data_IF_274043107530
#
_entry.id   IF_274043107530
#
_cell.length_a   1.000
_cell.length_b   1.000
_cell.length_c   1.000
_cell.angle_alpha   90.00
_cell.angle_beta   90.00
_cell.angle_gamma   90.00
#
_symmetry.space_group_name_H-M   'P 1'
#
loop_
_entity.id
_entity.type
_entity.pdbx_description
1 polymer ?
#
# COMPACT_ATOMS: atom_id res chain seq x y z
N UNK A 1 -6.30 -23.58 6.52
CA UNK A 1 -6.24 -23.32 5.42
C UNK A 1 -7.38 -22.61 5.68
N UNK A 2 -7.32 -21.65 6.07
CA UNK A 2 -8.20 -20.74 6.44
C UNK A 2 -8.37 -19.82 5.51
N UNK A 3 -7.48 -19.89 3.94
CA UNK A 3 -7.38 -19.07 3.09
C UNK A 3 -8.61 -19.10 2.02
N UNK A 4 -8.84 -18.18 1.82
CA UNK A 4 -10.12 -18.03 1.07
C UNK A 4 -9.31 -17.89 -0.41
N UNK A 5 -10.03 -18.84 -1.29
CA UNK A 5 -9.84 -18.37 -2.68
C UNK A 5 -10.36 -17.49 -3.34
N UNK A 6 -10.82 -16.21 -2.60
CA UNK A 6 -11.18 -15.35 -3.23
C UNK A 6 -9.94 -14.21 -4.27
N UNK A 7 -10.46 -13.23 -4.94
CA UNK A 7 -9.50 -12.52 -5.69
C UNK A 7 -8.39 -12.18 -4.50
N UNK A 8 -7.61 -12.26 -4.56
CA UNK A 8 -6.45 -11.58 -4.08
C UNK A 8 -6.36 -10.12 -4.13
N UNK A 9 -5.87 -9.14 -3.33
CA UNK A 9 -5.51 -7.66 -3.40
C UNK A 9 -4.16 -7.18 -3.75
N UNK A 10 -4.16 -6.18 -4.63
CA UNK A 10 -2.98 -5.84 -5.82
C UNK A 10 -2.12 -4.84 -4.78
N UNK A 11 -0.97 -5.43 -4.56
CA UNK A 11 0.39 -4.43 -3.61
C UNK A 11 1.11 -4.46 -4.31
N UNK A 12 1.46 -2.85 -4.46
CA UNK A 12 2.47 -2.03 -4.63
C UNK A 12 3.67 -1.68 -3.72
N UNK A 13 4.46 -2.18 -3.91
CA UNK A 13 6.10 -2.33 -2.86
C UNK A 13 7.02 -1.03 -3.53
N UNK A 14 7.17 -0.20 -2.88
CA UNK A 14 8.54 0.78 -3.19
C UNK A 14 9.19 0.99 -2.02
N UNK A 15 10.80 0.75 -2.60
CA UNK A 15 11.97 1.09 -2.38
C UNK A 15 13.02 1.12 -3.07
N UNK A 16 14.15 1.70 -2.67
CA UNK A 16 15.28 1.46 -3.48
C UNK A 16 15.98 0.45 -3.09
N UNK A 17 15.74 -0.07 -1.75
CA UNK A 17 16.62 -1.11 -1.84
C UNK A 17 15.92 -2.66 -2.36
N UNK A 18 16.86 -3.17 -2.77
CA UNK A 18 16.04 -4.58 -4.00
C UNK A 18 15.95 -6.10 -3.03
N UNK A 19 16.45 -5.47 -1.68
CA UNK A 19 16.93 -6.80 -0.82
C UNK A 19 15.38 -6.72 -0.16
N UNK A 20 14.87 -5.60 0.46
CA UNK A 20 13.50 -5.17 0.71
C UNK A 20 12.54 -5.30 -0.20
N UNK A 21 12.98 -4.84 -1.09
CA UNK A 21 11.24 -5.68 -2.59
C UNK A 21 11.32 -6.63 -2.43
N UNK A 22 12.49 -7.72 -2.26
CA UNK A 22 12.30 -9.40 -2.36
C UNK A 22 12.08 -9.84 -1.41
N UNK A 23 11.97 -9.32 -0.12
CA UNK A 23 11.32 -10.23 1.20
C UNK A 23 10.07 -9.73 1.24
N UNK A 24 9.84 -8.91 1.08
CA UNK A 24 8.15 -8.20 1.10
C UNK A 24 7.82 -8.82 -0.44
N UNK A 25 7.95 -9.16 -1.33
CA UNK A 25 7.57 -9.66 -2.29
C UNK A 25 7.44 -11.16 -1.96
N UNK A 26 8.32 -12.04 -1.52
CA UNK A 26 7.84 -13.53 -1.26
C UNK A 26 7.27 -13.32 -0.08
N UNK A 27 7.32 -12.65 1.06
CA UNK A 27 6.23 -12.63 2.11
C UNK A 27 4.96 -12.75 1.90
N UNK A 28 4.91 -11.38 0.97
CA UNK A 28 3.64 -11.39 0.63
C UNK A 28 2.77 -11.84 -0.08
N UNK A 29 3.38 -12.45 -1.18
CA UNK A 29 2.81 -13.53 -1.72
C UNK A 29 2.46 -14.91 -1.67
N UNK A 30 3.40 -15.40 -0.71
CA UNK A 30 3.38 -16.26 -0.02
C UNK A 30 2.05 -16.42 0.93
N UNK A 31 1.43 -15.22 1.32
CA UNK A 31 -0.06 -15.04 1.86
C UNK A 31 -1.25 -14.84 0.64
N UNK A 32 -0.73 -14.94 -0.78
CA UNK A 32 -2.14 -14.96 -1.72
C UNK A 32 -2.13 -13.49 -2.20
N UNK A 33 -1.13 -12.87 -1.71
CA UNK A 33 -1.10 -11.11 -2.51
C UNK A 33 -0.58 -11.29 -4.29
N UNK A 34 -1.10 -10.25 -4.71
CA UNK A 34 -0.55 -9.98 -6.06
C UNK A 34 0.95 -8.81 -5.82
N UNK A 35 1.62 -9.17 -6.02
CA UNK A 35 2.51 -7.92 -5.35
C UNK A 35 3.53 -7.72 -6.90
N UNK A 36 3.38 -6.52 -7.02
CA UNK A 36 4.45 -5.86 -7.88
C UNK A 36 5.80 -4.63 -6.96
N UNK A 37 6.57 -4.53 -7.34
CA UNK A 37 7.69 -3.99 -6.88
C UNK A 37 8.28 -2.57 -7.88
N UNK A 38 8.29 -1.36 -6.88
CA UNK A 38 8.98 -0.04 -8.09
C UNK A 38 10.41 0.01 -7.48
N UNK A 39 11.34 0.78 -7.45
CA UNK A 39 12.13 1.27 -7.31
C UNK A 39 12.40 2.81 -6.87
N UNK A 40 11.33 3.67 -7.39
CA UNK A 40 11.25 4.83 -7.16
C UNK A 40 9.88 5.28 -7.14
N UNK A 41 9.92 6.77 -6.51
CA UNK A 41 7.99 6.83 -5.95
C UNK A 41 8.39 7.53 -7.77
N UNK A 42 8.99 8.01 -8.40
CA UNK A 42 8.48 8.22 -10.34
C UNK A 42 8.19 7.16 -10.76
N UNK A 43 8.82 5.71 -10.21
CA UNK A 43 8.33 4.82 -11.15
C UNK A 43 7.12 4.12 -10.56
N UNK A 44 6.62 4.48 -9.48
CA UNK A 44 5.41 4.36 -8.36
C UNK A 44 4.67 4.53 -9.20
N UNK A 45 4.69 5.63 -9.44
CA UNK A 45 3.59 6.62 -10.03
C UNK A 45 2.88 6.47 -11.49
N UNK A 46 4.29 6.12 -12.23
CA UNK A 46 3.84 5.50 -13.33
C UNK A 46 3.36 4.12 -13.45
N UNK A 47 3.55 3.31 -12.37
CA UNK A 47 3.35 1.77 -12.59
C UNK A 47 1.50 2.44 -11.92
N UNK A 48 1.24 2.80 -11.36
CA UNK A 48 0.01 3.19 -10.74
C UNK A 48 -1.00 4.02 -11.75
N UNK A 49 -0.48 4.40 -13.00
CA UNK A 49 -1.19 4.87 -13.63
C UNK A 49 -1.65 3.82 -14.82
N UNK A 50 -0.36 2.83 -14.84
CA UNK A 50 -1.20 2.01 -15.47
C UNK A 50 -2.05 0.37 -14.99
N UNK A 51 -1.56 0.81 -13.83
CA UNK A 51 -2.36 -1.06 -13.11
C UNK A 51 -3.15 -0.30 -12.13
N UNK A 52 -4.13 -1.11 -11.31
CA UNK A 52 -5.06 -1.01 -10.65
C UNK A 52 -4.18 -1.69 -9.03
N UNK A 53 -4.26 -1.04 -7.88
CA UNK A 53 -3.76 -1.68 -6.61
C UNK A 53 -5.34 -0.99 -5.54
N UNK A 54 -4.53 -2.00 -4.68
CA UNK A 54 -5.52 -1.71 -3.53
C UNK A 54 -4.64 -1.01 -2.31
N UNK A 55 -2.86 -1.30 -2.23
CA UNK A 55 -2.73 -1.35 -1.17
C UNK A 55 -1.19 -0.60 -2.02
N UNK A 56 -0.77 0.36 -1.54
CA UNK A 56 0.88 0.74 -1.68
C UNK A 56 1.37 0.86 -0.17
N UNK A 57 2.54 -0.08 -0.61
CA UNK A 57 3.67 0.01 1.16
C UNK A 57 5.21 0.78 0.14
N UNK A 58 5.18 2.00 0.98
CA UNK A 58 6.75 2.71 0.51
C UNK A 58 7.52 2.97 1.51
N UNK A 59 8.83 2.97 1.64
CA UNK A 59 9.84 3.60 2.25
C UNK A 59 9.83 5.14 2.07
N UNK A 60 10.14 6.27 2.92
CA UNK A 60 9.66 7.37 3.06
C UNK A 60 11.11 8.08 2.55
N UNK A 61 12.20 7.56 2.87
CA UNK A 61 13.39 7.89 2.27
C UNK A 61 13.83 7.25 1.36
N UNK A 62 13.48 8.41 -0.16
CA UNK A 62 13.95 8.00 -1.41
C UNK A 62 14.14 8.85 -2.31
N UNK A 63 15.06 8.55 -3.04
CA UNK A 63 15.77 9.76 -4.28
C UNK A 63 15.16 11.34 -4.13
N UNK A 64 14.84 11.70 -4.93
CA UNK A 64 14.26 13.02 -5.00
C UNK A 64 12.64 12.93 -4.55
N UNK A 65 12.19 12.34 -4.89
CA UNK A 65 10.71 11.97 -4.71
C UNK A 65 10.69 11.38 -3.32
N UNK A 66 10.13 12.00 -1.61
CA UNK A 66 10.23 11.07 -0.31
C UNK A 66 9.00 10.64 -0.98
N UNK A 67 8.53 9.43 0.39
CA UNK A 67 7.57 8.97 0.54
C UNK A 67 6.33 9.38 1.01
N UNK A 68 6.51 10.78 1.38
CA UNK A 68 5.50 11.68 1.62
C UNK A 68 4.79 12.38 0.86
N UNK A 69 5.59 12.86 -0.07
CA UNK A 69 5.36 13.35 -1.55
C UNK A 69 4.42 12.73 -2.43
N UNK A 70 4.76 10.66 -2.65
CA UNK A 70 4.07 10.31 -3.04
C UNK A 70 2.75 9.92 -2.38
N UNK A 71 3.12 9.82 -1.22
CA UNK A 71 1.83 9.17 -0.47
C UNK A 71 0.81 10.46 -0.76
N UNK A 72 0.98 11.86 -1.16
CA UNK A 72 0.09 13.18 -1.12
C UNK A 72 -0.28 12.70 -2.75
N UNK A 73 0.20 12.11 -2.96
CA UNK A 73 0.52 12.35 -4.67
C UNK A 73 -0.70 11.28 -4.98
N UNK A 74 -0.68 9.87 -4.35
CA UNK A 74 -1.46 8.70 -4.23
C UNK A 74 -2.82 9.20 -4.16
N UNK A 75 -2.60 10.05 -3.14
CA UNK A 75 -4.06 10.15 -2.24
C UNK A 75 -5.00 11.44 -3.17
N UNK A 76 -4.25 11.74 -3.86
CA UNK A 76 -5.17 12.48 -4.81
C UNK A 76 -5.64 12.08 -6.07
N UNK A 77 -4.92 11.05 -6.56
CA UNK A 77 -5.51 9.51 -7.67
C UNK A 77 -6.47 9.16 -7.19
N UNK A 78 -6.13 8.64 -6.04
CA UNK A 78 -7.10 7.78 -5.54
C UNK A 78 -7.43 7.85 -3.54
N UNK A 79 -8.28 7.82 -2.98
CA UNK A 79 -8.39 8.48 -1.83
C UNK A 79 -8.38 7.30 -1.01
N UNK A 80 -9.15 6.49 -1.76
CA UNK A 80 -8.88 5.17 -0.85
C UNK A 80 -7.96 4.13 -0.71
N UNK A 81 -7.30 4.44 -1.39
CA UNK A 81 -6.05 3.77 -1.49
C UNK A 81 -4.80 3.67 0.22
N UNK A 82 -5.24 2.92 0.13
CA UNK A 82 -4.41 2.32 1.71
C UNK A 82 -2.74 2.25 1.64
N UNK A 83 -2.79 3.05 2.28
CA UNK A 83 -0.73 3.15 1.97
C UNK A 83 0.00 3.12 3.44
N UNK A 84 0.98 2.07 3.32
CA UNK A 84 1.74 1.79 4.43
C UNK A 84 2.63 2.44 4.28
N UNK A 85 3.89 3.22 5.30
CA UNK A 85 4.91 3.67 4.75
C UNK A 85 5.94 3.18 5.80
N UNK A 86 7.00 2.95 5.70
CA UNK A 86 8.31 2.13 5.59
C UNK A 86 9.42 3.89 6.10
N UNK A 87 10.71 3.56 7.26
CA UNK A 87 11.29 3.95 7.06
C UNK A 87 12.13 3.79 8.46
N UNK A 88 13.44 3.57 7.97
CA UNK A 88 15.21 3.57 8.73
C UNK A 88 15.04 4.73 10.20
N UNK A 89 14.38 6.11 9.71
CA UNK A 89 14.53 6.90 10.09
C UNK A 89 13.33 8.19 10.36
N UNK A 90 12.45 7.06 11.69
CA UNK A 90 11.08 7.84 12.25
C UNK A 90 11.60 9.05 13.04
N UNK A 91 11.40 10.11 13.04
CA UNK A 91 10.97 11.48 13.64
C UNK A 91 9.64 11.19 14.41
N UNK A 92 9.13 12.06 15.13
CA UNK A 92 7.80 12.23 15.52
C UNK A 92 7.65 13.08 14.37
N UNK A 93 7.66 14.56 13.67
CA UNK A 93 6.88 15.11 12.84
C UNK A 93 7.07 14.07 11.94
N UNK A 94 8.00 13.32 11.12
CA UNK A 94 7.93 12.52 10.09
C UNK A 94 6.41 11.57 10.34
N UNK A 95 6.25 11.06 11.14
CA UNK A 95 5.66 9.70 11.44
C UNK A 95 4.04 10.86 11.19
N UNK A 96 3.89 11.51 12.21
CA UNK A 96 2.58 12.97 12.15
C UNK A 96 2.48 13.40 10.93
N UNK A 97 3.24 13.75 9.79
CA UNK A 97 3.20 14.22 8.98
C UNK A 97 2.77 13.26 7.81
N UNK A 98 3.38 11.83 7.78
CA UNK A 98 2.48 11.09 7.18
C UNK A 98 1.16 10.53 7.55
N UNK A 99 0.29 10.36 8.92
CA UNK A 99 -0.83 10.27 9.29
C UNK A 99 -1.34 11.21 9.15
N UNK A 100 -1.14 12.55 9.26
CA UNK A 100 -1.86 13.75 8.72
C UNK A 100 -1.99 13.61 7.01
N UNK A 101 -1.32 12.89 6.45
CA UNK A 101 -1.33 12.99 4.89
C UNK A 101 -1.97 11.40 4.16
N UNK A 102 -2.74 10.77 5.82
CA UNK A 102 -3.17 9.98 5.39
C UNK A 102 -3.10 8.48 5.15
N UNK A 103 -1.81 8.11 5.44
CA UNK A 103 -0.99 6.98 5.65
C UNK A 103 -1.97 6.02 6.74
N UNK A 104 -1.99 4.83 5.87
CA UNK A 104 -2.56 3.88 7.08
C UNK A 104 -1.89 2.86 7.99
N UNK A 105 -0.66 2.99 7.94
CA UNK A 105 0.14 2.84 9.08
C UNK A 105 1.78 2.89 8.60
N UNK A 106 2.33 2.47 9.84
CA UNK A 106 3.81 3.18 9.74
C UNK A 106 4.81 2.04 10.14
N UNK A 107 5.52 1.91 10.02
CA UNK A 107 6.42 0.85 10.28
C UNK A 107 8.10 1.01 10.23
N UNK A 108 8.92 0.70 11.40
CA UNK A 108 10.10 1.32 11.56
C UNK A 108 11.32 0.15 10.62
N UNK A 109 12.20 0.73 10.08
CA UNK A 109 12.93 -0.86 9.77
C UNK A 109 14.05 -1.01 10.83
N UNK A 110 14.71 -2.35 11.08
CA UNK A 110 14.38 -3.07 10.32
C UNK A 110 12.92 -3.59 10.70
N UNK A 111 12.22 -4.61 9.13
CA UNK A 111 10.84 -4.54 9.29
C UNK A 111 10.93 -5.75 10.28
N UNK A 112 9.55 -6.10 10.99
CA UNK A 112 8.73 -6.80 11.51
C UNK A 112 7.83 -7.68 10.37
N UNK A 113 7.86 -8.05 9.83
CA UNK A 113 6.77 -8.82 9.06
C UNK A 113 5.48 -9.19 9.15
N UNK A 114 5.52 -9.80 10.57
CA UNK A 114 4.53 -10.53 10.96
C UNK A 114 3.49 -9.48 11.33
N UNK A 115 4.42 -8.41 11.66
CA UNK A 115 3.49 -6.73 12.39
C UNK A 115 2.78 -6.06 10.81
N UNK A 116 3.61 -6.23 9.81
CA UNK A 116 3.24 -6.05 8.72
C UNK A 116 1.42 -7.02 8.01
N UNK A 117 2.26 -8.34 8.35
CA UNK A 117 0.92 -8.93 8.06
C UNK A 117 -0.17 -8.69 8.51
N UNK A 118 -0.22 -8.61 9.91
CA UNK A 118 -1.30 -8.10 10.68
C UNK A 118 -2.17 -6.79 10.25
N UNK A 119 -1.10 -5.98 9.73
CA UNK A 119 -1.86 -4.71 9.46
C UNK A 119 -2.54 -4.85 8.11
N UNK A 120 -1.68 -5.47 6.94
CA UNK A 120 -2.07 -5.65 5.94
C UNK A 120 -3.74 -6.74 6.03
N UNK A 121 -3.61 -7.45 6.85
CA UNK A 121 -4.91 -8.77 6.74
C UNK A 121 -6.04 -7.49 7.12
N UNK A 122 -5.73 -6.42 8.40
CA UNK A 122 -6.65 -5.49 8.82
C UNK A 122 -7.21 -4.44 7.50
N UNK A 123 -5.90 -4.50 6.76
CA UNK A 123 -6.51 -3.34 5.45
C UNK A 123 -6.96 -3.93 4.35
N UNK A 124 -6.46 -4.91 4.38
CA UNK A 124 -7.55 -5.76 2.81
C UNK A 124 -8.40 -6.02 3.23
N UNK A 125 -9.43 -6.45 4.38
CA UNK A 125 -11.03 -6.68 4.89
C UNK A 125 -11.62 -5.56 4.60
N UNK A 126 -10.49 -3.97 5.08
CA UNK A 126 -11.55 -2.79 5.05
C UNK A 126 -11.80 -2.68 3.40
N UNK A 127 -10.44 -2.84 2.74
CA UNK A 127 -10.50 -2.66 0.95
C UNK A 127 -11.84 -3.62 0.41
N UNK A 128 -12.16 -4.74 0.67
CA UNK A 128 -12.50 -5.59 0.20
C UNK A 128 -14.32 -4.88 0.69
N UNK A 129 -14.44 -4.65 1.77
CA UNK A 129 -15.48 -3.88 2.14
C UNK A 129 -16.09 -2.77 1.28
N UNK A 130 -15.09 -1.78 1.38
CA UNK A 130 -15.34 -0.52 0.33
C UNK A 130 -15.70 -0.90 -1.11
N UNK A 131 -14.90 -1.76 -1.69
CA UNK A 131 -14.86 -2.48 -2.84
C UNK A 131 -16.33 -2.89 -3.26
N UNK A 132 -16.90 -3.70 -2.01
CA UNK A 132 -18.50 -4.03 -2.37
C UNK A 132 -19.28 -3.03 -1.85
N UNK A 133 -19.19 -2.00 -0.86
CA UNK A 133 -20.20 -0.88 -0.95
C UNK A 133 -20.09 0.11 -2.39
N UNK A 134 -19.14 0.16 -2.75
CA UNK A 134 -18.62 1.32 -3.71
C UNK A 134 -19.81 0.23 -5.23
N UNK A 135 -19.69 -0.88 -5.66
CA UNK A 135 -20.14 -1.88 -6.55
C UNK A 135 -21.41 -1.75 -6.28
N UNK A 136 -22.11 -1.93 -4.50
CA UNK A 136 -23.32 -1.56 -5.00
C UNK A 136 -23.73 -0.12 -5.25
N UNK A 137 -23.60 0.52 -4.68
CA UNK A 137 -23.84 1.97 -4.79
C UNK A 137 -23.85 2.37 -6.15
N UNK A 138 -22.94 1.91 -6.65
CA UNK A 138 -23.04 1.87 -8.50
C UNK A 138 -23.98 1.18 -9.69
N UNK A 139 -24.12 0.22 -8.75
CA UNK A 139 -24.84 -0.76 -9.93
C UNK A 139 -26.47 0.28 -9.35
N UNK A 140 -26.40 0.48 -8.14
CA UNK A 140 -27.48 0.87 -8.16
C UNK A 140 -28.01 2.28 -9.13
N UNK A 141 -26.97 2.75 -8.83
CA UNK A 141 -27.51 4.30 -9.40
C UNK A 141 -27.84 4.18 -10.75
N UNK A 142 -27.12 2.87 -11.48
CA UNK A 142 -27.28 2.55 -13.20
C UNK A 142 -28.07 1.89 -13.41
N UNK A 143 -28.95 0.93 -12.36
CA UNK A 143 -30.31 0.37 -12.75
C UNK A 143 -31.16 1.28 -12.68
N UNK A 144 -31.03 2.69 -12.38
CA UNK A 144 -32.65 3.57 -12.66
C UNK A 144 -32.98 3.64 -13.91
#
# INVERSE_FOLDING_TARGET
MGKTTESKLNILVVDDDENILLVLRQSLEKEGYHVNTAKSAEEALSTLQRSFFHIVITDIMMGEMSGVELLMEIKKMNSLMQIFVMTSHSTLPRVIQCMQGGAYDFFDKPLNIEDILVSLDEASRRAIRWRDLYSRHTVSAEGK
#
